data_IF_644154592499
#
_entry.id   IF_644154592499
#
_cell.length_a   1.000
_cell.length_b   1.000
_cell.length_c   1.000
_cell.angle_alpha   90.00
_cell.angle_beta   90.00
_cell.angle_gamma   90.00
#
_symmetry.space_group_name_H-M   'P 1'
#
loop_
_entity.id
_entity.type
_entity.pdbx_description
1 polymer ?
#
# COMPACT_ATOMS: atom_id res chain seq x y z
N UNK A 1 -3.27 12.44 -22.28
CA UNK A 1 -2.73 13.75 -21.66
C UNK A 1 -1.77 13.16 -20.92
N UNK A 2 -0.57 13.50 -21.08
CA UNK A 2 1.15 13.49 -20.82
C UNK A 2 1.32 14.04 -19.43
N UNK A 3 1.65 13.83 -18.20
CA UNK A 3 1.86 14.25 -17.02
C UNK A 3 3.29 15.34 -17.49
N UNK A 4 3.29 16.41 -17.37
CA UNK A 4 4.07 17.60 -17.20
C UNK A 4 5.35 16.67 -16.08
N UNK A 5 6.38 17.88 -16.76
CA UNK A 5 7.62 17.75 -15.51
C UNK A 5 7.36 18.69 -14.34
N UNK A 6 6.37 19.49 -14.15
CA UNK A 6 6.32 19.96 -13.11
C UNK A 6 5.07 19.50 -11.73
N UNK A 7 4.58 18.60 -12.77
CA UNK A 7 3.63 17.57 -12.03
C UNK A 7 4.30 16.88 -11.69
N UNK A 8 5.38 15.88 -12.51
CA UNK A 8 6.25 14.96 -11.62
C UNK A 8 7.32 15.47 -10.53
N UNK A 9 7.34 16.27 -10.43
CA UNK A 9 8.58 17.15 -9.52
C UNK A 9 7.49 17.42 -8.38
N UNK A 10 6.36 17.63 -8.80
CA UNK A 10 5.38 17.94 -7.18
C UNK A 10 4.83 16.78 -6.43
N UNK A 11 4.79 15.81 -6.81
CA UNK A 11 5.22 14.49 -6.37
C UNK A 11 5.95 13.91 -6.29
N UNK A 12 6.89 13.66 -6.59
CA UNK A 12 8.20 13.59 -5.72
C UNK A 12 8.55 13.85 -4.49
N UNK A 13 7.95 15.86 -4.43
CA UNK A 13 8.17 16.34 -3.43
C UNK A 13 6.99 16.19 -2.10
N UNK A 14 6.16 15.70 -2.85
CA UNK A 14 5.18 14.82 -1.38
C UNK A 14 5.35 14.05 -1.08
N UNK A 15 5.70 12.92 -2.02
CA UNK A 15 6.25 11.29 -1.55
C UNK A 15 7.32 11.62 -0.58
N UNK A 16 8.53 12.50 -1.01
CA UNK A 16 9.37 12.29 -0.28
C UNK A 16 9.38 12.51 1.14
N UNK A 17 8.39 13.96 1.04
CA UNK A 17 7.66 14.31 2.47
C UNK A 17 7.03 13.87 3.60
N UNK A 18 5.68 13.28 2.85
CA UNK A 18 4.77 13.06 3.42
C UNK A 18 4.27 11.16 2.91
N UNK A 19 5.00 10.41 2.98
CA UNK A 19 4.60 9.24 2.05
C UNK A 19 5.80 8.09 2.96
N UNK A 20 5.75 7.42 3.98
CA UNK A 20 6.63 6.42 4.62
C UNK A 20 6.05 5.17 3.80
N UNK A 21 6.34 4.63 2.75
CA UNK A 21 6.52 3.03 2.55
C UNK A 21 7.13 1.37 3.58
N UNK A 22 6.12 1.19 3.31
CA UNK A 22 5.85 -0.41 3.72
C UNK A 22 6.21 -1.48 3.14
N UNK A 23 6.76 -2.37 2.38
CA UNK A 23 6.73 -3.37 1.51
C UNK A 23 6.63 -4.61 2.32
N UNK A 24 5.50 -5.38 1.46
CA UNK A 24 5.16 -6.97 2.25
C UNK A 24 5.71 -8.08 0.66
N UNK A 25 6.14 -8.87 1.02
CA UNK A 25 7.20 -9.44 0.04
C UNK A 25 6.07 -10.72 -0.29
N UNK A 26 5.46 -11.22 -1.17
CA UNK A 26 4.88 -12.36 -1.30
C UNK A 26 5.67 -13.41 -2.14
N UNK A 27 5.81 -14.77 -1.74
CA UNK A 27 6.18 -15.72 -2.67
C UNK A 27 4.56 -16.35 -3.56
N UNK A 28 5.14 -15.72 -4.62
CA UNK A 28 3.76 -16.59 -5.71
C UNK A 28 3.75 -18.05 -5.62
N UNK A 29 4.60 -19.48 -5.30
CA UNK A 29 4.61 -20.41 -5.48
C UNK A 29 3.68 -20.77 -3.66
N UNK A 30 4.24 -20.17 -2.60
CA UNK A 30 3.88 -20.83 -1.74
C UNK A 30 2.55 -19.78 -0.76
N UNK A 31 2.30 -18.47 -0.96
CA UNK A 31 1.43 -17.70 -0.52
C UNK A 31 0.53 -16.92 -1.98
N UNK A 32 -0.29 -17.89 -3.19
CA UNK A 32 -0.55 -17.84 -4.47
C UNK A 32 -2.19 -17.31 -3.73
N UNK A 33 -2.62 -18.44 -2.69
CA UNK A 33 -3.69 -17.90 -2.46
C UNK A 33 -4.08 -16.11 -1.60
N UNK A 34 -2.78 -15.86 -1.12
CA UNK A 34 -2.83 -14.46 -0.47
C UNK A 34 -2.68 -13.12 -1.85
N UNK A 35 -1.97 -13.85 -2.58
CA UNK A 35 -1.69 -12.92 -4.26
C UNK A 35 -2.93 -12.79 -5.12
N UNK A 36 -3.45 -13.92 -5.31
CA UNK A 36 -5.21 -14.00 -5.79
C UNK A 36 -5.90 -13.25 -5.13
N UNK A 37 -5.91 -13.30 -3.42
CA UNK A 37 -7.00 -11.76 -2.88
C UNK A 37 -6.59 -10.78 -3.11
N UNK A 38 -5.43 -10.46 -2.66
CA UNK A 38 -5.14 -9.31 -3.48
C UNK A 38 -5.01 -8.78 -4.65
N UNK A 39 -5.05 -8.83 -5.73
CA UNK A 39 -5.12 -8.85 -6.76
C UNK A 39 -6.92 -8.89 -6.87
N UNK A 40 -7.74 -9.15 -6.39
CA UNK A 40 -9.10 -9.23 -6.22
C UNK A 40 -9.70 -7.74 -5.51
N UNK A 41 -8.54 -7.13 -4.99
CA UNK A 41 -9.30 -5.97 -3.83
C UNK A 41 -8.55 -4.29 -5.15
N UNK A 42 -9.77 -3.75 -5.19
CA UNK A 42 -9.46 -2.79 -5.54
C UNK A 42 -8.75 -1.33 -5.23
N UNK A 43 -8.95 -1.20 -3.29
CA UNK A 43 -7.76 -0.99 -2.62
C UNK A 43 -7.12 -1.48 -2.07
N UNK A 44 -5.74 -2.31 -1.98
CA UNK A 44 -5.23 -2.95 -1.18
C UNK A 44 -4.25 -1.82 -0.23
N UNK A 45 -3.98 -0.62 -0.65
CA UNK A 45 -3.71 0.29 0.29
C UNK A 45 -4.56 0.48 1.23
N UNK A 46 -5.89 0.94 1.30
CA UNK A 46 -6.66 1.19 2.00
C UNK A 46 -7.37 -0.48 2.87
N UNK A 47 -7.04 -1.13 2.26
CA UNK A 47 -7.08 -3.13 3.34
C UNK A 47 -6.16 -2.47 4.15
N UNK A 48 -5.17 -3.05 3.67
CA UNK A 48 -3.74 -3.00 4.92
C UNK A 48 -4.02 -2.04 5.65
N UNK A 49 -4.71 -0.69 5.52
CA UNK A 49 -4.61 0.54 6.77
C UNK A 49 -5.43 -0.01 7.50
N UNK A 50 -6.74 -0.97 6.98
CA UNK A 50 -7.76 -0.94 8.05
C UNK A 50 -7.31 -2.25 9.07
N UNK A 51 -6.65 -3.07 8.31
CA UNK A 51 -5.87 -4.46 9.48
C UNK A 51 -5.41 -3.81 10.42
N UNK A 52 -4.31 -3.14 9.75
CA UNK A 52 -3.48 -2.53 10.99
C UNK A 52 -4.01 -2.06 11.65
N UNK A 53 -5.07 -0.76 11.90
CA UNK A 53 -6.00 -0.02 12.34
C UNK A 53 -6.64 -1.14 13.67
N UNK A 54 -6.87 -2.39 12.97
CA UNK A 54 -7.75 -3.92 13.87
C UNK A 54 -6.74 -3.72 14.89
N UNK A 55 -5.07 -4.43 13.96
CA UNK A 55 -4.64 -5.18 14.61
C UNK A 55 -4.22 -3.91 15.88
N UNK A 56 -4.16 -2.75 16.13
CA UNK A 56 -3.70 -1.75 16.67
C UNK A 56 -4.20 -1.46 17.92
N UNK A 57 -5.94 -1.93 17.75
CA UNK A 57 -7.11 -1.60 18.11
C UNK A 57 -7.41 -3.29 19.56
N UNK A 58 -6.97 -4.01 19.10
CA UNK A 58 -6.53 -5.93 19.18
C UNK A 58 -5.23 -5.60 20.71
N UNK A 59 -4.34 -5.54 20.08
CA UNK A 59 -3.11 -5.31 21.50
C UNK A 59 -3.23 -4.44 21.81
N UNK A 60 -3.89 -3.29 22.36
CA UNK A 60 -4.32 -2.10 23.53
C UNK A 60 -5.26 -2.82 24.52
N UNK A 61 -6.62 -3.76 24.11
CA UNK A 61 -7.10 -4.91 25.34
C UNK A 61 -5.92 -5.84 25.80
#
# INVERSE_FOLDING_TARGET
MAVSEAQKRATAKYIKHNVKRYVVQLNKNTDEDLVCFMESIDNVNGFFKDCIRKAMEESKK
#
